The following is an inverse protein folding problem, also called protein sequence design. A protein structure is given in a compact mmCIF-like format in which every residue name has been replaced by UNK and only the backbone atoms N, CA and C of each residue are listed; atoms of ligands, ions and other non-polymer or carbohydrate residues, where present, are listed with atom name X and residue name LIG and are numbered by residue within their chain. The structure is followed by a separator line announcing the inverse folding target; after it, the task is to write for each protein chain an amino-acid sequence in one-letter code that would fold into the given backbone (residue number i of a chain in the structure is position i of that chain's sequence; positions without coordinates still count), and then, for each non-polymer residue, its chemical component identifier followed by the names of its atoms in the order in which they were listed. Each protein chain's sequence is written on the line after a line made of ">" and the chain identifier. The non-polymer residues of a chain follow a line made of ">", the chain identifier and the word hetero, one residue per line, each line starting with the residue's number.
data_IF_806631739174
#
_entry.id   IF_806631739174
#
_cell.length_a   1.000
_cell.length_b   1.000
_cell.length_c   1.000
_cell.angle_alpha   90.00
_cell.angle_beta   90.00
_cell.angle_gamma   90.00
#
_symmetry.space_group_name_H-M   'P 1'
#
loop_
_entity.id
_entity.type
_entity.pdbx_description
1 polymer ?
#
# COMPACT_ATOMS: atom_id res chain seq x y z
N UNK A 1 88.14 11.24 -4.58
CA UNK A 1 86.83 11.38 -3.58
C UNK A 1 85.84 10.48 -4.05
N UNK A 2 85.48 9.68 -3.60
CA UNK A 2 84.52 8.45 -4.90
C UNK A 2 83.18 8.31 -3.72
N UNK A 3 82.52 8.96 -4.63
CA UNK A 3 80.83 9.32 -3.69
C UNK A 3 80.15 8.14 -3.87
N UNK A 4 80.21 7.15 -3.02
CA UNK A 4 79.25 6.12 -3.22
C UNK A 4 77.57 6.34 -2.84
N UNK A 5 77.00 6.09 -3.79
CA UNK A 5 75.23 6.31 -4.08
C UNK A 5 74.59 5.26 -3.37
N UNK A 6 73.88 5.24 -2.20
CA UNK A 6 72.96 4.23 -1.90
C UNK A 6 71.25 4.57 -1.88
N UNK A 7 71.25 3.68 -2.33
CA UNK A 7 70.09 3.50 -3.45
C UNK A 7 68.85 2.50 -2.17
N UNK A 8 68.25 3.40 -2.16
CA UNK A 8 67.22 3.07 -0.77
C UNK A 8 65.87 2.20 -1.79
N UNK A 9 65.96 0.79 -1.68
CA UNK A 9 64.70 0.52 -2.25
C UNK A 9 63.67 0.28 -1.45
N UNK A 10 62.66 1.03 -1.62
CA UNK A 10 61.21 0.98 -1.25
C UNK A 10 60.14 -0.44 -0.68
N UNK A 11 59.90 -1.27 -0.66
CA UNK A 11 59.15 -2.48 -0.89
C UNK A 11 57.71 -1.65 -0.64
N UNK A 12 56.87 -1.48 -1.45
CA UNK A 12 55.43 -0.76 -0.71
C UNK A 12 54.89 -2.24 -0.92
N UNK A 13 54.65 -2.86 0.60
CA UNK A 13 53.22 -3.91 0.98
C UNK A 13 51.77 -3.98 0.21
N UNK A 14 51.41 -4.41 -0.77
CA UNK A 14 50.15 -4.30 -0.79
C UNK A 14 49.46 -5.30 -0.35
N UNK A 15 48.75 -4.93 0.81
CA UNK A 15 47.78 -5.50 1.58
C UNK A 15 46.74 -6.29 1.03
N UNK A 16 46.06 -7.33 0.82
CA UNK A 16 45.03 -7.63 0.25
C UNK A 16 43.86 -7.08 0.70
N UNK A 17 42.66 -6.64 0.06
CA UNK A 17 41.81 -6.17 0.84
C UNK A 17 41.11 -7.16 0.96
N UNK A 18 40.67 -8.12 1.91
CA UNK A 18 39.40 -9.20 2.15
C UNK A 18 38.30 -8.59 1.71
N UNK A 19 37.79 -8.51 0.25
CA UNK A 19 36.53 -8.22 0.18
C UNK A 19 35.49 -9.73 1.10
N UNK A 20 34.66 -8.97 2.33
CA UNK A 20 33.79 -9.77 2.81
C UNK A 20 32.85 -10.36 2.15
N UNK A 21 32.89 -11.11 1.37
CA UNK A 21 31.65 -11.81 0.58
C UNK A 21 30.60 -11.68 1.20
N UNK A 22 29.40 -10.78 1.22
CA UNK A 22 28.09 -10.52 1.64
C UNK A 22 27.61 -12.15 1.25
N UNK A 23 27.81 -12.86 2.65
CA UNK A 23 27.04 -14.13 2.14
C UNK A 23 25.55 -13.94 2.13
N UNK A 24 25.09 -14.65 1.35
CA UNK A 24 23.27 -14.62 1.15
C UNK A 24 22.47 -15.16 2.67
N UNK A 25 21.72 -14.16 2.88
CA UNK A 25 20.74 -13.69 4.12
C UNK A 25 20.54 -15.05 4.19
N UNK A 26 20.15 -16.18 5.48
CA UNK A 26 19.22 -17.07 5.36
C UNK A 26 17.80 -17.11 4.85
N UNK A 27 17.43 -17.95 4.41
CA UNK A 27 16.54 -17.73 3.66
C UNK A 27 15.29 -17.53 5.22
N UNK A 28 14.22 -16.44 4.45
CA UNK A 28 13.30 -16.35 5.39
C UNK A 28 12.22 -17.30 5.87
N UNK A 29 12.33 -17.56 7.15
CA UNK A 29 11.39 -19.03 7.45
C UNK A 29 9.98 -18.85 7.04
N UNK A 30 9.71 -19.88 6.93
CA UNK A 30 7.95 -19.90 5.97
C UNK A 30 7.16 -19.84 7.02
N UNK A 31 6.07 -18.45 7.27
CA UNK A 31 5.47 -18.79 8.27
C UNK A 31 4.03 -20.34 8.28
N UNK A 32 3.55 -20.88 9.13
CA UNK A 32 2.83 -21.66 9.25
C UNK A 32 1.26 -21.28 8.91
N UNK A 33 1.30 -20.17 9.57
CA UNK A 33 -0.34 -19.71 9.69
C UNK A 33 -0.07 -18.46 8.09
N UNK A 34 -1.31 -19.01 7.57
CA UNK A 34 -1.99 -18.14 6.39
C UNK A 34 -1.73 -16.79 6.89
N UNK A 35 -1.21 -15.75 6.29
CA UNK A 35 -1.58 -14.03 6.41
C UNK A 35 -2.87 -13.76 5.91
N UNK A 36 -3.49 -13.17 6.59
CA UNK A 36 -4.91 -12.12 5.65
C UNK A 36 -5.87 -13.45 5.51
N UNK A 37 -5.90 -14.64 5.89
CA UNK A 37 -6.95 -15.69 5.89
C UNK A 37 -8.54 -15.06 6.86
N UNK A 38 -9.12 -13.88 6.04
CA UNK A 38 -10.25 -13.30 6.08
C UNK A 38 -11.23 -13.78 5.53
N UNK A 39 -12.47 -14.38 6.23
CA UNK A 39 -13.40 -15.32 5.34
C UNK A 39 -14.21 -13.70 4.81
N UNK A 40 -14.49 -14.39 3.61
CA UNK A 40 -15.86 -13.76 3.03
C UNK A 40 -17.13 -13.53 3.93
N UNK A 41 -17.48 -12.38 3.74
CA UNK A 41 -19.28 -12.30 4.25
C UNK A 41 -19.91 -11.85 3.01
N UNK A 42 -21.64 -11.56 3.54
CA UNK A 42 -22.17 -11.04 2.55
C UNK A 42 -21.25 -9.83 1.77
N UNK A 43 -21.62 -9.16 1.00
CA UNK A 43 -21.26 -7.96 0.12
C UNK A 43 -22.27 -6.73 0.64
N UNK A 44 -21.36 -5.62 0.89
CA UNK A 44 -21.75 -4.36 1.50
C UNK A 44 -22.78 -4.25 0.29
N UNK A 45 -23.90 -3.52 1.44
CA UNK A 45 -24.74 -3.03 0.61
C UNK A 45 -24.89 -1.60 0.27
N UNK A 46 -25.92 -0.99 -0.66
CA UNK A 46 -25.81 0.44 -1.26
C UNK A 46 -25.53 1.22 0.57
N UNK A 47 -26.85 1.08 0.89
CA UNK A 47 -26.72 2.09 2.29
C UNK A 47 -25.34 2.32 3.31
N UNK A 48 -24.74 0.99 3.49
CA UNK A 48 -23.92 1.30 4.19
C UNK A 48 -22.47 1.92 3.23
N UNK A 49 -22.48 1.38 2.33
CA UNK A 49 -21.76 2.01 1.22
C UNK A 49 -21.21 3.55 1.00
N UNK A 50 -22.61 4.23 1.06
CA UNK A 50 -22.98 5.56 1.04
C UNK A 50 -23.23 6.20 2.32
N UNK A 51 -23.55 5.63 3.43
CA UNK A 51 -23.32 6.06 4.68
C UNK A 51 -21.21 6.12 5.07
N UNK A 52 -20.65 4.94 4.56
CA UNK A 52 -19.32 4.95 4.63
C UNK A 52 -18.78 6.28 4.04
N UNK A 53 -19.14 6.18 2.50
CA UNK A 53 -18.77 7.61 2.00
C UNK A 53 -18.79 8.81 2.69
N UNK A 54 -20.06 9.10 3.13
CA UNK A 54 -20.75 10.58 3.16
C UNK A 54 -19.74 10.72 4.99
N UNK A 55 -19.07 9.88 5.90
CA UNK A 55 -18.55 9.95 6.69
C UNK A 55 -17.18 10.61 6.21
N UNK A 56 -16.38 9.60 5.52
CA UNK A 56 -14.96 9.84 4.50
C UNK A 56 -14.69 11.22 4.07
N UNK A 57 -16.29 11.79 3.23
CA UNK A 57 -16.39 13.53 2.85
C UNK A 57 -16.50 13.93 3.84
N UNK A 58 -16.93 13.85 5.34
CA UNK A 58 -17.32 15.02 6.18
C UNK A 58 -15.77 15.02 6.81
N UNK A 59 -15.17 13.74 7.08
CA UNK A 59 -13.75 13.95 7.83
C UNK A 59 -12.98 14.85 6.33
N UNK A 60 -12.88 14.83 5.03
CA UNK A 60 -11.93 15.30 4.51
C UNK A 60 -12.13 16.86 4.29
N UNK A 61 -13.39 17.16 4.16
CA UNK A 61 -14.20 18.72 4.49
C UNK A 61 -14.03 19.10 5.76
N UNK A 62 -13.15 18.92 7.05
CA UNK A 62 -12.82 19.27 8.05
C UNK A 62 -11.74 20.16 7.89
N UNK A 63 -10.93 19.49 6.76
CA UNK A 63 -9.46 19.25 6.55
C UNK A 63 -9.23 20.14 5.30
N UNK A 64 -10.50 20.38 4.90
CA UNK A 64 -10.51 20.99 3.57
C UNK A 64 -9.80 20.26 2.44
N UNK A 65 -9.56 18.78 2.51
CA UNK A 65 -9.03 18.45 1.15
C UNK A 65 -10.12 17.68 -0.09
N UNK A 66 -9.60 17.73 -0.68
CA UNK A 66 -10.14 17.55 -1.95
C UNK A 66 -10.36 16.00 -2.33
N UNK A 67 -11.32 15.03 -2.20
CA UNK A 67 -11.02 13.41 -2.57
C UNK A 67 -12.41 12.90 -3.50
N UNK A 68 -12.01 11.84 -3.92
CA UNK A 68 -12.64 10.78 -4.36
C UNK A 68 -12.68 9.72 -3.24
N UNK A 69 -13.91 9.31 -2.95
CA UNK A 69 -14.05 8.09 -2.09
C UNK A 69 -15.11 7.28 -3.26
N UNK A 70 -14.41 6.19 -3.44
CA UNK A 70 -14.89 4.71 -3.64
C UNK A 70 -15.27 3.21 -2.84
N UNK A 71 -16.68 2.58 -2.63
CA UNK A 71 -16.62 1.70 -2.13
C UNK A 71 -16.98 0.55 -3.14
N UNK A 72 -15.94 -0.67 -3.18
CA UNK A 72 -16.54 -2.25 -3.86
C UNK A 72 -16.85 -2.70 -3.11
N UNK A 73 -17.66 -3.81 -3.35
CA UNK A 73 -17.77 -5.03 -2.86
C UNK A 73 -16.86 -5.73 -2.73
N UNK A 74 -17.33 -7.49 -2.15
CA UNK A 74 -15.79 -8.33 -1.98
C UNK A 74 -14.98 -9.01 -3.17
N UNK A 75 -16.05 -8.85 -4.07
CA UNK A 75 -15.07 -9.13 -5.51
C UNK A 75 -14.32 -7.87 -6.56
N UNK A 76 -14.48 -6.86 -5.59
CA UNK A 76 -13.88 -5.41 -6.15
C UNK A 76 -14.56 -5.32 -7.21
N UNK A 77 -16.02 -5.20 -7.07
CA UNK A 77 -16.65 -4.47 -8.36
C UNK A 77 -17.45 -2.93 -7.62
N UNK A 78 -17.90 -2.39 -8.03
CA UNK A 78 -18.16 -0.77 -7.84
C UNK A 78 -19.50 -0.93 -6.84
N UNK A 79 -19.63 -0.56 -5.65
CA UNK A 79 -20.90 -0.22 -5.07
C UNK A 79 -21.43 0.85 -5.04
N UNK A 80 -20.70 1.99 -4.64
CA UNK A 80 -20.98 3.33 -4.49
C UNK A 80 -19.41 3.76 -4.65
N UNK A 81 -20.19 5.57 -5.50
CA UNK A 81 -18.40 6.44 -5.77
C UNK A 81 -19.04 8.03 -5.09
N UNK A 82 -18.06 8.64 -4.59
CA UNK A 82 -18.44 10.21 -4.87
C UNK A 82 -17.48 10.89 -4.91
N UNK A 83 -17.24 11.99 -5.74
CA UNK A 83 -15.90 12.89 -6.03
C UNK A 83 -16.37 13.90 -5.70
N UNK A 84 -15.33 14.97 -4.12
CA UNK A 84 -15.57 16.03 -3.96
C UNK A 84 -15.52 17.36 -5.15
N UNK A 85 -15.67 18.35 -4.78
CA UNK A 85 -16.18 19.41 -6.25
C UNK A 85 -14.41 19.72 -6.06
N UNK A 86 -14.03 19.91 -7.07
CA UNK A 86 -12.05 20.46 -6.64
C UNK A 86 -11.26 18.96 -6.77
N UNK A 87 -11.61 17.73 -6.66
CA UNK A 87 -10.91 16.98 -6.90
C UNK A 87 -10.14 16.73 -8.15
N UNK A 88 -8.53 16.46 -8.27
CA UNK A 88 -8.40 15.97 -10.07
C UNK A 88 -8.62 14.65 -10.06
N UNK A 89 -9.08 14.47 -11.48
CA UNK A 89 -9.77 13.62 -12.56
C UNK A 89 -9.02 12.20 -12.09
N UNK A 90 -7.76 12.13 -12.30
CA UNK A 90 -7.05 10.81 -11.91
C UNK A 90 -7.88 9.86 -10.69
N UNK A 91 -7.83 11.03 -9.25
CA UNK A 91 -8.57 10.19 -7.85
C UNK A 91 -9.77 9.18 -8.64
N UNK A 92 -10.52 9.70 -9.16
CA UNK A 92 -11.59 8.71 -9.34
C UNK A 92 -11.03 7.15 -9.36
N UNK A 93 -10.70 7.21 -10.65
CA UNK A 93 -10.20 5.67 -11.00
C UNK A 93 -9.05 5.30 -9.96
N UNK A 94 -8.05 6.04 -9.22
CA UNK A 94 -7.25 5.61 -8.37
C UNK A 94 -8.44 5.33 -6.87
N UNK A 95 -9.01 6.00 -6.30
CA UNK A 95 -9.85 5.48 -5.37
C UNK A 95 -10.46 4.12 -5.18
N UNK A 96 -10.88 3.90 -6.94
CA UNK A 96 -11.37 2.91 -7.33
C UNK A 96 -10.81 1.73 -7.21
N UNK A 97 -9.41 1.96 -7.99
CA UNK A 97 -8.10 0.34 -7.87
C UNK A 97 -7.72 0.56 -6.34
N UNK A 98 -7.86 1.36 -5.26
CA UNK A 98 -7.63 1.30 -3.97
C UNK A 98 -8.24 0.51 -3.50
N UNK A 99 -9.49 0.67 -3.33
CA UNK A 99 -10.49 -0.09 -2.99
C UNK A 99 -10.88 -1.58 -3.70
N UNK A 100 -10.38 -1.63 -4.70
CA UNK A 100 -10.06 -3.18 -4.83
C UNK A 100 -9.07 -3.76 -5.24
N UNK A 101 -7.80 -2.97 -4.73
CA UNK A 101 -6.89 -3.47 -4.49
C UNK A 101 -7.30 -4.13 -2.65
N UNK A 102 -7.62 -3.48 -1.54
CA UNK A 102 -7.62 -4.02 -0.50
C UNK A 102 -9.20 -4.79 -0.64
N UNK A 103 -10.22 -4.88 -1.35
CA UNK A 103 -11.31 -6.04 -1.40
C UNK A 103 -10.46 -7.45 -1.94
N UNK A 104 -10.07 -7.20 -3.10
CA UNK A 104 -9.49 -8.59 -3.59
C UNK A 104 -8.18 -9.42 -2.85
N UNK A 105 -7.29 -8.85 -2.04
CA UNK A 105 -6.02 -9.48 -1.67
C UNK A 105 -6.36 -8.94 -0.08
N UNK A 106 -7.37 -8.66 0.51
CA UNK A 106 -8.07 -8.90 1.94
C UNK A 106 -6.97 -8.22 3.01
N UNK A 107 -6.65 -7.35 2.07
CA UNK A 107 -5.22 -6.44 2.99
C UNK A 107 -5.34 -4.67 2.81
N UNK A 108 -4.83 -4.03 3.35
CA UNK A 108 -4.72 -2.37 2.90
C UNK A 108 -3.92 -2.65 2.12
N UNK A 109 -4.24 -1.14 0.85
CA UNK A 109 -3.50 -1.18 -0.05
C UNK A 109 -1.80 -0.50 0.16
N UNK A 110 -1.75 0.23 1.17
CA UNK A 110 -0.51 0.38 1.63
C UNK A 110 0.20 -0.78 1.80
N UNK A 111 -0.10 -2.04 1.86
CA UNK A 111 0.81 -3.17 1.89
C UNK A 111 1.68 -3.15 0.52
N UNK A 112 1.26 -3.41 0.05
CA UNK A 112 1.94 -3.36 -1.62
C UNK A 112 2.90 -2.09 -2.28
N UNK A 113 2.36 -0.61 -1.33
CA UNK A 113 3.13 0.60 -1.63
C UNK A 113 4.61 0.27 -0.74
N UNK A 114 4.25 -0.35 0.26
CA UNK A 114 5.76 -0.83 1.09
C UNK A 114 6.48 -2.04 0.44
N UNK A 115 5.80 -2.41 -0.26
CA UNK A 115 6.49 -4.02 -0.57
C UNK A 115 7.52 -3.44 -2.31
N UNK A 116 7.06 -2.74 -2.72
CA UNK A 116 7.66 -1.54 -3.97
C UNK A 116 8.87 -1.00 -3.13
N UNK A 117 8.42 -0.36 -1.63
CA UNK A 117 9.70 0.53 -1.28
C UNK A 117 10.57 -0.10 -1.15
N UNK A 118 10.56 -1.47 -0.90
CA UNK A 118 11.24 -2.49 -0.22
C UNK A 118 11.67 -3.29 -1.06
N UNK A 119 12.20 -3.24 -1.90
CA UNK A 119 12.94 -3.99 -3.60
C UNK A 119 11.90 -5.02 -3.95
N UNK A 120 10.67 -5.32 -3.56
CA UNK A 120 9.66 -6.30 -4.48
C UNK A 120 9.63 -5.79 -5.81
N UNK A 121 9.60 -4.43 -6.12
CA UNK A 121 9.15 -3.99 -7.32
C UNK A 121 8.55 -4.93 -8.27
N UNK A 122 9.10 -5.53 -9.05
CA UNK A 122 8.75 -6.59 -10.19
C UNK A 122 7.45 -7.70 -10.33
N UNK A 123 7.53 -7.82 -8.44
CA UNK A 123 7.03 -8.90 -8.51
C UNK A 123 5.16 -8.74 -7.96
N UNK A 124 5.15 -7.24 -7.05
CA UNK A 124 4.19 -6.54 -6.56
C UNK A 124 3.50 -6.02 -7.71
N UNK A 125 4.27 -5.36 -8.82
CA UNK A 125 3.46 -4.71 -9.52
C UNK A 125 2.96 -5.68 -10.92
N UNK A 126 3.55 -6.80 -10.84
CA UNK A 126 2.79 -7.89 -11.91
C UNK A 126 1.28 -8.50 -11.67
N UNK A 127 1.81 -8.85 -10.00
CA UNK A 127 0.13 -9.03 -9.53
C UNK A 127 -0.59 -8.01 -9.40
N UNK A 128 -0.46 -6.47 -8.81
CA UNK A 128 -1.74 -5.34 -9.56
C UNK A 128 -2.01 -5.21 -10.82
N UNK A 129 -0.96 -5.77 -11.42
CA UNK A 129 -1.44 -5.31 -13.20
C UNK A 129 -2.36 -6.60 -13.96
N UNK A 130 -3.00 -7.64 -12.91
CA UNK A 130 -3.55 -8.57 -13.36
C UNK A 130 -4.96 -8.43 -13.17
N UNK A 131 -4.93 -7.85 -11.48
CA UNK A 131 -5.83 -7.16 -10.91
C UNK A 131 -6.59 -5.66 -10.88
N UNK A 132 -5.84 -4.78 -11.81
CA UNK A 132 -6.21 -3.76 -11.85
C UNK A 132 -5.79 -3.11 -10.72
N UNK A 133 -5.50 -3.21 -9.81
CA UNK A 133 -4.67 -2.33 -8.86
C UNK A 133 -3.93 -1.67 -8.61
N UNK A 134 -3.23 -1.08 -7.36
CA UNK A 134 -2.64 -0.13 -7.18
C UNK A 134 -1.19 -0.78 -6.20
N UNK A 135 -0.39 -0.13 -6.23
CA UNK A 135 0.58 -0.15 -4.99
C UNK A 135 0.87 1.25 -4.23
N UNK A 136 -0.32 1.73 -3.62
CA UNK A 136 -0.58 3.27 -2.78
C UNK A 136 -1.57 2.79 -1.62
N UNK A 137 -1.40 3.64 -0.33
CA UNK A 137 -1.97 3.79 0.83
C UNK A 137 -3.38 4.23 0.24
N UNK A 138 -4.23 3.97 1.27
CA UNK A 138 -5.55 4.67 1.00
C UNK A 138 -7.10 3.70 0.66
N UNK A 139 -6.29 2.77 0.18
CA UNK A 139 -7.58 1.27 0.45
C UNK A 139 -7.33 0.24 1.14
N UNK A 140 -8.73 0.00 2.52
CA UNK A 140 -8.97 -0.91 3.45
C UNK A 140 -9.73 -1.64 3.31
N UNK A 141 -9.87 -3.00 3.91
CA UNK A 141 -10.70 -3.83 3.36
C UNK A 141 -11.93 -3.66 4.32
N UNK A 142 -13.45 -3.63 4.28
CA UNK A 142 -14.43 -3.47 4.95
C UNK A 142 -14.60 -4.97 5.93
N UNK A 143 -14.20 -5.23 7.06
CA UNK A 143 -14.54 -6.12 7.72
C UNK A 143 -15.50 -6.06 8.78
N UNK A 144 -16.31 -6.67 8.80
CA UNK A 144 -17.84 -6.72 9.42
C UNK A 144 -17.99 -8.24 9.79
N UNK A 145 -17.97 -8.67 11.60
CA UNK A 145 -18.41 -9.83 12.50
C UNK A 145 -16.88 -10.58 11.65
N UNK A 146 -16.22 -10.01 11.82
CA UNK A 146 -14.80 -10.48 11.39
C UNK A 146 -14.47 -11.16 9.80
N UNK A 147 -15.79 -10.98 9.06
CA UNK A 147 -15.77 -11.34 7.86
C UNK A 147 -15.73 -10.36 6.50
N UNK A 148 -15.03 -10.32 5.49
CA UNK A 148 -14.77 -9.04 4.41
C UNK A 148 -15.74 -9.08 3.59
N UNK A 149 -16.86 -7.36 3.97
CA UNK A 149 -17.78 -7.20 2.95
C UNK A 149 -17.59 -6.57 2.13
N UNK A 150 -16.31 -6.00 1.80
CA UNK A 150 -15.96 -5.17 0.74
C UNK A 150 -14.87 -4.43 1.27
N UNK A 151 -14.77 -2.99 0.49
CA UNK A 151 -13.21 -2.44 0.91
C UNK A 151 -13.69 -0.77 0.42
N UNK A 152 -13.26 0.50 0.89
CA UNK A 152 -13.55 1.73 0.56
C UNK A 152 -11.78 2.19 0.31
N UNK A 153 -11.78 2.65 -0.37
CA UNK A 153 -10.73 3.23 -0.87
C UNK A 153 -10.62 4.95 -1.09
N UNK A 154 -9.80 5.70 -0.81
CA UNK A 154 -9.59 7.01 -0.80
C UNK A 154 -8.98 7.56 -1.94
N UNK A 155 -8.97 8.98 -2.87
CA UNK A 155 -7.85 9.45 -3.68
C UNK A 155 -7.64 10.98 -3.68
N UNK A 156 -6.96 12.11 -3.21
CA UNK A 156 -7.23 13.25 -3.96
C UNK A 156 -6.06 14.51 -3.11
N UNK A 157 -5.32 13.49 -1.89
CA UNK A 157 -4.28 14.28 -1.45
C UNK A 157 -2.79 13.16 -1.63
N UNK A 158 -2.21 13.40 -0.23
CA UNK A 158 -1.19 12.75 -0.11
C UNK A 158 -1.24 11.46 0.66
N UNK A 159 -0.50 10.51 0.85
CA UNK A 159 -1.11 8.91 1.03
C UNK A 159 -1.91 9.12 2.55
N UNK A 160 -1.67 9.68 3.69
CA UNK A 160 -1.69 10.08 4.65
C UNK A 160 -3.08 10.53 5.08
N UNK A 161 -3.04 12.04 3.98
CA UNK A 161 -4.81 12.37 4.23
C UNK A 161 -5.97 10.85 3.37
N UNK A 162 -5.29 10.72 2.70
CA UNK A 162 -6.03 9.85 2.12
C UNK A 162 -6.62 8.79 2.88
N UNK A 163 -5.57 7.76 3.57
CA UNK A 163 -5.69 7.06 4.59
C UNK A 163 -6.95 7.16 5.52
N UNK A 164 -6.38 8.48 6.13
CA UNK A 164 -7.60 9.32 7.10
C UNK A 164 -8.86 9.33 6.74
N UNK A 165 -8.90 9.69 5.85
CA UNK A 165 -10.55 9.98 4.90
C UNK A 165 -11.07 8.53 4.89
N UNK A 166 -10.94 7.31 4.16
CA UNK A 166 -11.16 6.46 4.35
C UNK A 166 -11.41 5.09 5.38
N UNK A 167 -10.24 5.10 5.96
CA UNK A 167 -10.31 5.18 7.80
C UNK A 167 -11.86 5.78 8.30
N UNK A 168 -11.90 7.36 8.24
CA UNK A 168 -13.34 7.76 9.06
C UNK A 168 -14.85 7.36 8.45
N UNK A 169 -14.63 6.66 6.92
CA UNK A 169 -15.71 5.64 6.68
C UNK A 169 -15.92 4.32 7.08
N UNK A 170 -14.47 3.62 7.36
CA UNK A 170 -15.24 2.38 8.25
C UNK A 170 -15.18 2.39 9.49
N UNK A 171 -14.89 3.68 10.32
CA UNK A 171 -15.00 4.09 11.96
C UNK A 171 -16.91 4.07 12.01
N UNK A 172 -17.13 5.07 10.92
CA UNK A 172 -18.74 4.91 11.10
C UNK A 172 -19.33 3.71 10.72
N UNK A 173 -18.90 2.76 9.98
CA UNK A 173 -19.66 0.97 9.97
C UNK A 173 -19.16 0.00 11.26
N UNK A 174 -18.44 0.99 12.31
CA UNK A 174 -18.20 0.00 13.44
C UNK A 174 -16.71 -0.56 13.03
N UNK A 175 -16.18 -0.46 11.88
CA UNK A 175 -15.32 -1.31 11.69
C UNK A 175 -13.89 -0.24 12.34
N UNK A 176 -13.20 -1.32 12.90
CA UNK A 176 -11.59 -0.39 13.18
C UNK A 176 -10.50 -0.73 12.41
#
# INVERSE_FOLDING_TARGET
>A
MRLVAVSILAVIAVTPVAQAQNAPAPPAAVPEAMPFDIPYGQPIGLDDAQKAISAAMAEAQKHNWKMSISVVNTTGNLVAHATMDGTQYASIEISQAKARTAALFRRPSGIFQAGVNTGGTPAVLSLLTLTHGVASEGGFPIIIDGKLTGAIGASGGIFTQEAVTAKAGLEALGVK
#
